data_IF_516769083720
#
_entry.id   IF_516769083720
#
_cell.length_a   1.000
_cell.length_b   1.000
_cell.length_c   1.000
_cell.angle_alpha   90.00
_cell.angle_beta   90.00
_cell.angle_gamma   90.00
#
_symmetry.space_group_name_H-M   'P 1'
#
loop_
_entity.id
_entity.type
_entity.pdbx_description
1 polymer ?
#
# COMPACT_ATOMS: atom_id res chain seq x y z
N UNK A 1 36.59 13.37 10.02
CA UNK A 1 35.66 11.85 8.82
C UNK A 1 34.24 12.64 8.25
N UNK A 2 34.49 12.43 7.36
CA UNK A 2 33.12 12.97 6.46
C UNK A 2 32.37 11.18 6.69
N UNK A 3 30.75 11.80 7.95
CA UNK A 3 29.73 10.65 7.43
C UNK A 3 29.00 11.54 6.63
N UNK A 4 28.69 11.12 5.32
CA UNK A 4 27.44 10.60 4.69
C UNK A 4 26.49 9.36 4.73
N UNK A 5 25.69 10.08 5.90
CA UNK A 5 24.35 9.17 6.06
C UNK A 5 23.31 9.82 5.47
N UNK A 6 23.04 9.27 4.19
CA UNK A 6 21.71 9.05 3.85
C UNK A 6 20.71 9.13 4.15
N UNK A 7 20.05 10.14 2.92
CA UNK A 7 18.76 10.33 2.99
C UNK A 7 17.60 9.73 3.84
N UNK A 8 16.75 11.29 4.71
CA UNK A 8 16.00 10.75 5.66
C UNK A 8 14.81 9.77 5.44
N UNK A 9 15.02 8.36 5.49
CA UNK A 9 13.76 7.56 4.83
C UNK A 9 12.41 7.63 5.70
N UNK A 10 11.50 8.48 5.17
CA UNK A 10 10.18 8.97 4.89
C UNK A 10 9.76 7.54 4.52
N UNK A 11 10.61 6.52 4.00
CA UNK A 11 9.67 5.61 3.02
C UNK A 11 9.52 4.13 3.75
N UNK A 12 9.84 4.24 4.89
CA UNK A 12 9.87 3.08 5.97
C UNK A 12 8.34 3.00 6.32
N UNK A 13 8.08 3.96 6.85
CA UNK A 13 6.40 4.16 7.41
C UNK A 13 5.64 4.67 6.75
N UNK A 14 5.45 4.13 5.77
CA UNK A 14 4.23 4.44 5.02
C UNK A 14 2.97 2.94 4.90
N UNK A 15 2.26 2.36 4.77
CA UNK A 15 1.20 1.55 4.49
C UNK A 15 1.20 1.25 3.24
N UNK A 16 1.93 1.65 2.32
CA UNK A 16 1.84 1.25 0.67
C UNK A 16 2.23 0.01 0.35
N UNK A 17 1.18 -0.86 0.16
CA UNK A 17 1.39 -2.68 -0.32
C UNK A 17 1.59 -3.00 1.37
N UNK A 18 1.41 -2.62 2.26
CA UNK A 18 1.43 -3.37 3.94
C UNK A 18 0.15 -3.19 4.48
N UNK A 19 -0.74 -2.69 3.75
CA UNK A 19 -2.55 -3.19 4.40
C UNK A 19 -2.94 -4.46 4.38
N UNK A 20 -3.35 -4.45 5.87
CA UNK A 20 -3.92 -6.43 5.98
C UNK A 20 -4.16 -6.25 8.03
N UNK A 21 -4.26 -7.91 8.59
CA UNK A 21 -4.16 -7.98 9.72
C UNK A 21 -2.42 -8.18 10.03
N UNK A 22 -1.75 -8.61 9.29
CA UNK A 22 -0.13 -8.27 9.99
C UNK A 22 0.41 -7.64 10.59
N UNK A 23 1.30 -7.77 12.01
CA UNK A 23 2.13 -6.81 12.05
C UNK A 23 3.32 -6.95 11.67
N UNK A 24 4.30 -5.87 11.35
CA UNK A 24 5.52 -6.10 10.54
C UNK A 24 6.52 -4.73 11.64
N UNK A 25 7.20 -5.88 12.70
CA UNK A 25 8.65 -4.91 13.42
C UNK A 25 9.17 -4.69 12.59
N UNK A 26 9.73 -4.67 11.46
CA UNK A 26 10.80 -4.05 10.61
C UNK A 26 10.30 -2.44 10.33
N UNK A 27 9.12 -1.87 10.87
CA UNK A 27 8.82 -0.80 10.92
C UNK A 27 8.45 0.09 12.28
N UNK A 28 8.40 1.01 11.96
CA UNK A 28 7.90 1.84 13.22
C UNK A 28 6.44 2.16 13.74
N UNK A 29 5.58 2.18 12.81
CA UNK A 29 4.36 1.87 12.69
C UNK A 29 3.97 0.89 11.65
N UNK A 30 2.46 0.61 12.23
CA UNK A 30 1.77 -0.75 11.93
C UNK A 30 0.27 -0.38 10.44
N UNK A 31 0.14 -1.07 9.77
CA UNK A 31 -0.92 -1.17 8.56
C UNK A 31 -2.06 -2.09 8.77
N UNK A 32 -2.42 -2.26 10.07
CA UNK A 32 -3.54 -3.56 10.58
C UNK A 32 -4.47 -2.72 11.28
N UNK A 33 -6.05 -3.59 11.25
CA UNK A 33 -7.03 -2.62 11.85
C UNK A 33 -7.04 -2.43 13.19
N UNK A 34 -5.61 -3.34 14.02
CA UNK A 34 -5.56 -2.80 15.78
C UNK A 34 -4.80 -1.98 15.87
N UNK A 35 -3.95 -1.08 14.73
CA UNK A 35 -3.12 -0.18 14.87
C UNK A 35 -4.04 0.95 15.94
N UNK A 36 -5.41 1.56 15.21
CA UNK A 36 -6.07 2.44 15.60
C UNK A 36 -6.32 2.23 17.57
N UNK A 37 -6.58 0.51 17.85
CA UNK A 37 -6.39 0.75 19.23
C UNK A 37 -4.91 0.67 20.35
N UNK A 38 -3.77 0.13 19.38
CA UNK A 38 -2.71 0.54 20.14
C UNK A 38 -2.05 1.74 19.36
N UNK A 39 -2.81 2.50 18.72
CA UNK A 39 -2.06 4.19 18.44
C UNK A 39 -1.17 4.16 17.92
N UNK A 40 -0.72 2.94 17.03
CA UNK A 40 0.60 2.94 15.98
C UNK A 40 0.40 2.79 14.81
N UNK A 41 -0.89 2.97 14.21
CA UNK A 41 -0.71 3.19 12.89
C UNK A 41 -0.10 4.38 12.23
N UNK A 42 0.21 3.89 10.76
CA UNK A 42 1.31 4.62 9.84
C UNK A 42 0.29 6.03 9.72
N UNK A 43 1.10 7.35 9.25
CA UNK A 43 0.51 8.34 9.40
C UNK A 43 -0.73 8.49 7.87
N UNK A 44 -0.56 7.58 6.89
CA UNK A 44 -1.32 7.05 5.58
C UNK A 44 -2.40 5.56 5.73
N UNK A 45 -2.26 5.36 6.84
CA UNK A 45 -2.57 4.24 7.29
C UNK A 45 -4.66 4.47 6.68
N UNK A 46 -5.33 6.03 6.97
CA UNK A 46 -6.57 6.08 6.80
C UNK A 46 -6.48 5.93 5.09
N UNK A 47 -5.40 6.96 4.38
CA UNK A 47 -5.63 6.89 3.30
C UNK A 47 -5.42 5.55 2.14
N UNK A 48 -5.10 5.03 2.66
CA UNK A 48 -4.30 3.58 1.75
C UNK A 48 -4.79 2.31 2.45
N UNK A 49 -5.15 2.56 3.61
CA UNK A 49 -5.96 0.89 3.99
C UNK A 49 -7.53 1.16 4.06
N UNK A 50 -8.00 1.83 4.60
CA UNK A 50 -9.10 2.35 4.47
C UNK A 50 -10.33 2.86 3.41
N UNK A 51 -9.59 3.95 3.33
CA UNK A 51 -10.17 4.85 1.57
C UNK A 51 -9.91 3.77 0.70
N UNK A 52 -8.64 3.46 0.91
CA UNK A 52 -8.11 2.38 -0.60
C UNK A 52 -8.72 1.31 -0.28
N UNK A 53 -9.27 0.65 0.67
CA UNK A 53 -10.83 -0.83 0.27
C UNK A 53 -11.18 -0.98 -1.05
N UNK A 54 -11.36 0.00 -1.73
CA UNK A 54 -12.30 0.02 -2.84
C UNK A 54 -11.62 0.80 -4.04
N UNK A 55 -10.04 1.08 -4.03
CA UNK A 55 -9.73 2.10 -4.86
C UNK A 55 -7.81 1.56 -5.09
N UNK A 56 -7.28 1.43 -6.63
CA UNK A 56 -6.34 0.80 -6.55
C UNK A 56 -5.50 2.44 -5.73
N UNK A 57 -5.20 3.45 -5.71
CA UNK A 57 -4.79 4.39 -5.63
C UNK A 57 -3.63 4.17 -4.26
N UNK A 58 -2.26 3.79 -4.81
CA UNK A 58 -1.32 3.56 -4.29
C UNK A 58 -0.91 1.96 -3.88
N UNK A 59 -1.93 1.29 -4.48
CA UNK A 59 -2.03 0.02 -4.25
C UNK A 59 -1.92 -0.69 -5.20
N UNK A 60 -1.57 -0.58 -6.67
CA UNK A 60 -0.88 -1.00 -7.68
C UNK A 60 0.41 -2.25 -7.25
N UNK A 61 0.26 -3.45 -8.00
CA UNK A 61 1.30 -4.22 -7.29
C UNK A 61 1.44 -4.90 -6.29
N UNK A 62 -0.26 -4.70 -5.80
CA UNK A 62 0.00 -5.63 -4.51
C UNK A 62 0.00 -6.99 -3.98
N UNK A 63 0.24 -7.34 -2.77
CA UNK A 63 -0.04 -8.99 -2.66
C UNK A 63 -1.29 -9.30 -2.50
N UNK A 64 -1.84 -10.72 -2.88
CA UNK A 64 -2.90 -10.80 -2.39
C UNK A 64 -3.10 -10.77 -0.91
N UNK A 65 -4.36 -9.86 -0.44
CA UNK A 65 -5.04 -9.65 0.63
C UNK A 65 -6.42 -10.29 0.78
N UNK A 66 -7.26 -11.34 1.20
CA UNK A 66 -8.53 -11.96 1.23
C UNK A 66 -9.62 -10.81 2.20
N UNK A 67 -9.19 -9.91 2.81
CA UNK A 67 -9.29 -8.83 3.60
C UNK A 67 -9.97 -7.57 2.52
N UNK A 68 -9.39 -7.59 1.59
CA UNK A 68 -9.35 -6.22 0.35
C UNK A 68 -10.91 -6.61 -0.31
N UNK A 69 -11.45 -5.78 -0.57
CA UNK A 69 -13.05 -5.61 -1.01
C UNK A 69 -12.97 -6.11 -2.42
N UNK A 70 -11.30 -5.57 -2.96
CA UNK A 70 -11.20 -5.76 -4.68
C UNK A 70 -9.51 -5.59 -4.47
N UNK A 71 -8.92 -6.10 -5.63
CA UNK A 71 -7.30 -5.92 -5.66
C UNK A 71 -7.07 -5.62 -6.76
N UNK A 72 -5.48 -4.81 -6.68
CA UNK A 72 -5.08 -4.03 -7.42
C UNK A 72 -3.83 -4.78 -7.84
N UNK A 73 -3.82 -6.15 -8.08
CA UNK A 73 -2.79 -7.15 -8.30
C UNK A 73 -2.67 -7.42 -9.73
N UNK A 74 -1.58 -7.84 -10.70
CA UNK A 74 -1.63 -8.43 -12.03
C UNK A 74 -3.11 -9.77 -12.53
N UNK A 75 -3.01 -10.32 -11.35
CA UNK A 75 -3.84 -11.46 -11.37
C UNK A 75 -5.63 -11.35 -11.14
N UNK A 76 -5.66 -9.89 -11.00
CA UNK A 76 -7.18 -9.61 -10.27
C UNK A 76 -7.90 -9.98 -11.41
N UNK A 77 -7.39 -9.65 -12.38
CA UNK A 77 -8.72 -9.67 -13.89
C UNK A 77 -8.93 -11.23 -14.08
N UNK A 78 -8.06 -11.99 -13.58
CA UNK A 78 -8.58 -13.67 -14.37
C UNK A 78 -9.49 -14.27 -13.24
N UNK A 79 -9.36 -13.60 -11.92
CA UNK A 79 -9.79 -13.40 -10.36
C UNK A 79 -11.33 -12.57 -10.94
N UNK A 80 -11.56 -12.00 -11.36
CA UNK A 80 -12.76 -11.04 -11.40
C UNK A 80 -13.04 -10.22 -9.95
N UNK A 81 -11.58 -9.76 -9.64
CA UNK A 81 -11.95 -9.36 -8.29
C UNK A 81 -11.02 -8.21 -8.21
N UNK A 82 -10.44 -7.26 -9.37
CA UNK A 82 -9.80 -6.02 -9.44
C UNK A 82 -10.90 -4.89 -8.73
N UNK A 83 -10.44 -3.58 -8.36
CA UNK A 83 -10.96 -2.92 -7.80
C UNK A 83 -11.73 -2.06 -9.16
N UNK A 84 -12.48 -1.25 -9.11
CA UNK A 84 -13.21 -0.46 -10.70
C UNK A 84 -12.11 0.34 -10.89
N UNK A 85 -11.24 1.07 -10.67
CA UNK A 85 -10.20 1.86 -10.83
C UNK A 85 -8.72 1.37 -11.19
N UNK A 86 -9.33 -0.15 -11.58
CA UNK A 86 -7.57 -0.78 -11.64
C UNK A 86 -7.07 -0.65 -12.63
N UNK A 87 -7.94 -0.42 -13.90
CA UNK A 87 -7.29 -0.08 -15.57
C UNK A 87 -7.30 1.06 -15.66
N UNK A 88 -7.49 2.06 -14.54
CA UNK A 88 -7.40 3.66 -15.11
C UNK A 88 -5.86 3.90 -13.94
N UNK A 89 -5.44 3.04 -13.04
CA UNK A 89 -4.40 3.39 -12.21
C UNK A 89 -2.85 2.51 -12.29
N UNK A 90 -3.66 1.36 -12.80
CA UNK A 90 -2.81 0.49 -13.08
C UNK A 90 -2.31 0.10 -14.22
N UNK A 91 -3.68 0.02 -15.40
CA UNK A 91 -2.99 -0.85 -16.30
C UNK A 91 -3.05 0.28 -17.44
N UNK A 92 -3.58 1.89 -16.79
CA UNK A 92 -2.74 2.84 -18.07
C UNK A 92 -1.45 2.35 -18.45
N UNK A 93 -0.83 2.19 -19.22
CA UNK A 93 0.61 2.06 -19.71
C UNK A 93 0.91 3.61 -20.05
N UNK A 94 1.29 4.40 -18.66
CA UNK A 94 2.08 5.43 -18.52
C UNK A 94 3.09 4.73 -17.63
N UNK A 95 4.37 4.43 -17.81
CA UNK A 95 5.43 3.96 -17.24
C UNK A 95 5.88 5.45 -17.85
N UNK A 96 5.87 6.67 -17.02
CA UNK A 96 6.65 7.95 -17.06
C UNK A 96 7.71 8.16 -16.10
N UNK A 97 8.35 7.33 -15.81
CA UNK A 97 9.15 7.13 -14.72
C UNK A 97 10.73 6.70 -15.91
N UNK A 98 10.82 6.91 -16.85
CA UNK A 98 12.03 7.21 -17.63
C UNK A 98 11.94 8.60 -18.70
N UNK A 99 12.41 9.58 -17.90
CA UNK A 99 13.41 10.63 -18.94
C UNK A 99 13.96 11.84 -17.41
#
# INVERSE_FOLDING_TARGET
MKAASICKADSLDSCRGRCGYGTDNSFSCQCNPSCERFGDCCSDYVELCEAGATSCKGRCGEKYNSQNKCHCNSKCAQYKNCCSDYTDLCDSKTNLCNL
#
